data_IF_635982436477
#
_entry.id   IF_635982436477
#
_cell.length_a   1.000
_cell.length_b   1.000
_cell.length_c   1.000
_cell.angle_alpha   90.00
_cell.angle_beta   90.00
_cell.angle_gamma   90.00
#
_symmetry.space_group_name_H-M   'P 1'
#
loop_
_entity.id
_entity.type
_entity.pdbx_description
1 polymer ?
#
# COMPACT_ATOMS: atom_id res chain seq x y z
N UNK A 1 -58.33 27.09 29.24
CA UNK A 1 -57.86 25.83 29.79
C UNK A 1 -57.86 25.44 28.23
N UNK A 2 -56.45 25.38 27.67
CA UNK A 2 -56.61 24.62 26.29
C UNK A 2 -56.16 23.23 26.41
N UNK A 3 -57.52 22.09 26.02
CA UNK A 3 -57.19 20.59 26.35
C UNK A 3 -56.24 20.22 25.41
N UNK A 4 -54.63 19.89 25.52
CA UNK A 4 -54.11 18.98 25.12
C UNK A 4 -54.25 17.76 24.30
N UNK A 5 -54.83 17.73 23.38
CA UNK A 5 -54.94 15.83 22.41
C UNK A 5 -53.55 15.46 22.70
N UNK A 6 -53.17 14.44 23.32
CA UNK A 6 -52.31 13.89 22.77
C UNK A 6 -52.29 12.57 22.16
N UNK A 7 -51.98 12.93 21.19
CA UNK A 7 -52.47 11.70 20.20
C UNK A 7 -51.63 10.35 20.74
N UNK A 8 -52.06 9.26 20.81
CA UNK A 8 -51.10 8.00 21.42
C UNK A 8 -50.38 7.71 20.10
N UNK A 9 -48.82 7.82 19.85
CA UNK A 9 -48.16 7.29 19.42
C UNK A 9 -47.76 5.60 19.60
N UNK A 10 -48.10 4.89 18.11
CA UNK A 10 -48.44 3.14 18.71
C UNK A 10 -46.84 2.84 18.69
N UNK A 11 -46.21 2.45 19.38
CA UNK A 11 -45.12 1.52 20.12
C UNK A 11 -44.69 0.59 19.06
N UNK A 12 -45.14 0.14 18.49
CA UNK A 12 -44.92 -1.00 17.25
C UNK A 12 -44.92 -0.30 15.32
N UNK A 13 -43.97 0.49 15.15
CA UNK A 13 -43.92 1.22 13.99
C UNK A 13 -43.45 -0.08 12.93
N UNK A 14 -43.81 -1.20 11.93
CA UNK A 14 -43.11 -2.24 11.51
C UNK A 14 -43.95 -2.80 10.55
N UNK A 15 -44.30 -2.30 9.70
CA UNK A 15 -44.66 -3.45 8.56
C UNK A 15 -46.47 -3.65 8.72
N UNK A 16 -47.37 -3.33 7.19
CA UNK A 16 -48.29 -3.65 7.05
C UNK A 16 -48.30 -5.32 6.49
N UNK A 17 -49.43 -6.07 6.86
CA UNK A 17 -49.19 -7.58 6.03
C UNK A 17 -49.03 -7.52 4.77
N UNK A 18 -48.54 -8.27 4.40
CA UNK A 18 -48.42 -8.27 2.91
C UNK A 18 -48.75 -9.74 2.15
N UNK A 19 -49.63 -9.63 1.37
CA UNK A 19 -49.97 -10.62 0.38
C UNK A 19 -48.64 -11.16 -0.05
N UNK A 20 -48.35 -12.53 -0.05
CA UNK A 20 -47.77 -13.31 -1.01
C UNK A 20 -47.46 -12.92 -2.18
N UNK A 21 -46.85 -12.66 -3.15
CA UNK A 21 -46.37 -12.37 -4.51
C UNK A 21 -44.98 -12.46 -4.23
N UNK A 22 -44.12 -13.25 -5.21
CA UNK A 22 -42.75 -13.19 -5.36
C UNK A 22 -41.81 -12.01 -5.41
N UNK A 23 -41.05 -11.66 -4.68
CA UNK A 23 -40.96 -9.99 -4.98
C UNK A 23 -39.05 -10.80 -5.12
N UNK A 24 -38.53 -10.36 -6.50
CA UNK A 24 -37.87 -9.62 -6.76
C UNK A 24 -37.13 -8.58 -5.86
N UNK A 25 -35.91 -8.94 -5.29
CA UNK A 25 -35.53 -7.83 -4.07
C UNK A 25 -35.56 -6.98 -5.36
N UNK A 26 -36.22 -5.60 -4.99
CA UNK A 26 -36.56 -4.20 -5.34
C UNK A 26 -35.57 -3.50 -4.61
N UNK A 27 -34.20 -3.35 -5.03
CA UNK A 27 -33.29 -2.27 -4.45
C UNK A 27 -34.21 -0.89 -4.21
N UNK A 28 -33.96 -0.50 -3.03
CA UNK A 28 -34.48 0.51 -2.52
C UNK A 28 -33.98 1.87 -3.53
N UNK A 29 -34.72 1.95 -4.78
CA UNK A 29 -34.42 3.45 -5.48
C UNK A 29 -35.11 4.76 -4.61
N UNK A 30 -35.00 5.54 -4.25
CA UNK A 30 -35.22 6.73 -3.44
C UNK A 30 -36.48 6.96 -4.07
N UNK A 31 -37.67 7.65 -3.00
CA UNK A 31 -38.44 8.08 -3.49
C UNK A 31 -38.13 9.37 -4.53
N UNK A 32 -39.23 9.47 -5.57
CA UNK A 32 -39.35 10.34 -6.74
C UNK A 32 -39.01 11.80 -6.34
N UNK A 33 -39.80 12.07 -5.33
CA UNK A 33 -40.22 13.32 -4.43
C UNK A 33 -38.92 13.58 -3.34
N UNK A 34 -37.86 13.86 -3.39
CA UNK A 34 -36.91 14.44 -2.12
C UNK A 34 -35.85 14.33 -2.68
N UNK A 35 -35.14 15.20 -2.70
CA UNK A 35 -33.47 15.26 -2.96
C UNK A 35 -32.93 14.37 -2.14
N UNK A 36 -32.29 13.56 -3.21
CA UNK A 36 -31.45 12.32 -2.69
C UNK A 36 -30.62 12.71 -1.98
N UNK A 37 -30.54 12.12 -0.54
CA UNK A 37 -30.04 11.92 0.46
C UNK A 37 -28.12 11.93 0.25
N UNK A 38 -27.24 12.90 0.08
CA UNK A 38 -25.80 12.81 -0.26
C UNK A 38 -24.98 12.02 0.52
N UNK A 39 -24.49 10.99 -0.19
CA UNK A 39 -23.67 9.81 0.38
C UNK A 39 -22.51 10.05 1.35
N UNK A 40 -22.33 9.39 2.76
CA UNK A 40 -21.53 10.06 3.68
C UNK A 40 -20.19 10.49 3.27
N UNK A 41 -19.59 11.40 3.16
CA UNK A 41 -18.14 11.58 3.04
C UNK A 41 -17.38 11.99 4.60
N UNK A 42 -16.45 11.19 4.69
CA UNK A 42 -15.50 11.83 5.64
C UNK A 42 -14.67 13.14 5.25
N UNK A 43 -14.13 13.83 6.14
CA UNK A 43 -13.69 15.24 5.99
C UNK A 43 -12.12 14.87 5.38
N UNK A 44 -11.52 15.69 4.71
CA UNK A 44 -9.92 15.57 4.52
C UNK A 44 -9.43 15.14 6.09
N UNK A 45 -7.99 14.11 6.24
CA UNK A 45 -7.68 13.80 7.06
C UNK A 45 -7.73 12.96 7.80
N UNK A 46 -9.51 12.59 8.02
CA UNK A 46 -10.10 11.81 8.94
C UNK A 46 -9.82 10.47 8.71
N UNK A 47 -9.43 10.05 7.49
CA UNK A 47 -9.40 8.55 6.78
C UNK A 47 -7.54 8.29 7.22
N UNK A 48 -7.27 9.23 6.66
CA UNK A 48 -5.49 9.16 6.49
C UNK A 48 -5.32 8.96 8.07
N UNK A 49 -5.91 9.89 8.90
CA UNK A 49 -5.60 9.25 10.71
C UNK A 49 -6.11 7.88 11.24
N UNK A 50 -6.94 7.65 10.53
CA UNK A 50 -7.61 6.34 10.77
C UNK A 50 -6.55 5.20 10.48
N UNK A 51 -6.04 5.17 8.93
CA UNK A 51 -5.04 4.28 8.53
C UNK A 51 -3.62 4.22 9.50
N UNK A 52 -3.39 5.72 9.60
CA UNK A 52 -2.08 5.96 10.59
C UNK A 52 -2.00 5.21 11.91
N UNK A 53 -3.28 5.45 12.53
CA UNK A 53 -3.47 4.31 13.78
C UNK A 53 -3.70 2.60 13.66
N UNK A 54 -4.60 2.74 12.68
CA UNK A 54 -4.30 1.30 12.32
C UNK A 54 -3.04 0.50 11.85
N UNK A 55 -1.96 1.44 11.20
CA UNK A 55 -0.93 0.67 11.02
C UNK A 55 0.42 1.03 11.49
N UNK A 56 0.16 2.03 12.98
CA UNK A 56 0.69 2.13 13.96
C UNK A 56 1.11 0.94 14.90
N UNK A 57 -0.43 0.16 14.77
CA UNK A 57 -1.01 -0.92 16.36
C UNK A 57 -0.50 -2.53 15.24
N UNK A 58 -0.42 -2.71 13.97
CA UNK A 58 -0.21 -3.81 13.25
C UNK A 58 1.43 -3.67 12.74
N UNK A 59 1.65 -5.04 12.39
CA UNK A 59 3.32 -5.56 12.11
C UNK A 59 3.08 -5.96 11.22
N UNK A 60 2.04 -6.13 10.10
CA UNK A 60 2.09 -6.54 8.77
C UNK A 60 3.23 -5.55 7.39
N UNK A 61 3.83 -6.40 7.09
CA UNK A 61 4.56 -6.04 5.49
C UNK A 61 3.13 -5.13 4.66
N UNK A 62 3.85 -3.61 4.37
CA UNK A 62 2.70 -3.17 3.72
C UNK A 62 3.28 -3.29 2.06
N UNK A 63 4.26 -3.57 1.85
CA UNK A 63 5.03 -4.29 0.51
C UNK A 63 4.40 -5.18 -0.23
N UNK A 64 3.82 -5.42 -1.11
CA UNK A 64 3.35 -6.64 -1.74
C UNK A 64 4.60 -7.69 -1.95
N UNK A 65 4.60 -8.68 -1.53
CA UNK A 65 5.50 -9.77 -1.59
C UNK A 65 6.35 -10.05 -2.60
N UNK A 66 5.18 -10.55 -3.80
CA UNK A 66 5.78 -10.87 -5.47
C UNK A 66 6.09 -9.54 -5.85
N UNK A 67 5.75 -8.27 -6.06
CA UNK A 67 6.57 -6.88 -6.83
C UNK A 67 7.93 -6.41 -5.97
N UNK A 68 7.94 -6.67 -4.76
CA UNK A 68 9.04 -6.72 -3.52
C UNK A 68 10.19 -7.73 -4.15
N UNK A 69 9.87 -9.53 -4.48
CA UNK A 69 10.72 -10.64 -4.88
C UNK A 69 11.13 -9.95 -6.08
N UNK A 70 10.22 -9.81 -7.53
CA UNK A 70 10.69 -8.97 -8.56
C UNK A 70 12.20 -7.98 -8.50
N UNK A 71 11.74 -6.86 -7.41
CA UNK A 71 12.94 -5.86 -7.67
C UNK A 71 13.93 -6.36 -6.86
N UNK A 72 14.14 -7.42 -5.64
CA UNK A 72 15.06 -7.67 -5.51
C UNK A 72 15.92 -8.46 -6.35
N UNK A 73 15.02 -9.50 -7.34
CA UNK A 73 16.04 -10.25 -8.39
C UNK A 73 16.44 -9.17 -9.32
N UNK A 74 15.77 -8.22 -9.81
CA UNK A 74 16.27 -7.50 -11.12
C UNK A 74 17.31 -6.73 -10.53
N UNK A 75 17.49 -5.88 -9.29
CA UNK A 75 18.57 -5.31 -8.55
C UNK A 75 19.65 -6.16 -8.77
N UNK A 76 19.67 -7.25 -8.20
CA UNK A 76 20.48 -8.31 -7.87
C UNK A 76 21.45 -9.01 -9.48
N UNK A 77 20.66 -9.24 -10.30
CA UNK A 77 21.03 -9.31 -11.67
C UNK A 77 21.68 -8.48 -12.04
N UNK A 78 21.88 -6.96 -11.69
CA UNK A 78 22.67 -5.76 -12.59
C UNK A 78 24.08 -6.38 -11.59
N UNK A 79 24.13 -6.64 -10.76
CA UNK A 79 25.21 -6.98 -10.10
C UNK A 79 26.16 -8.11 -10.33
N UNK A 80 25.72 -9.17 -10.89
CA UNK A 80 26.09 -10.42 -11.88
C UNK A 80 26.58 -10.11 -13.31
N UNK A 81 26.26 -9.04 -13.72
CA UNK A 81 26.63 -8.75 -15.13
C UNK A 81 28.29 -8.31 -15.62
N UNK A 82 28.87 -7.95 -14.07
CA UNK A 82 30.42 -7.56 -14.80
C UNK A 82 31.10 -8.13 -15.02
N UNK A 83 31.00 -9.68 -14.61
CA UNK A 83 31.79 -10.59 -15.25
C UNK A 83 31.62 -10.87 -16.82
N UNK A 84 32.12 -9.72 -17.62
CA UNK A 84 31.86 -9.23 -18.91
C UNK A 84 33.17 -10.02 -19.84
N UNK A 85 33.64 -11.31 -19.57
CA UNK A 85 34.14 -11.69 -20.91
C UNK A 85 34.72 -10.96 -22.38
N UNK A 86 35.31 -10.38 -22.75
CA UNK A 86 35.39 -9.30 -24.18
C UNK A 86 34.43 -10.54 -24.85
N UNK A 87 34.32 -9.98 -25.85
CA UNK A 87 33.39 -10.67 -26.96
C UNK A 87 33.99 -11.25 -27.65
N UNK A 88 35.11 -10.69 -28.49
CA UNK A 88 36.32 -11.19 -29.57
C UNK A 88 36.69 -12.12 -28.52
N UNK A 89 36.95 -12.70 -27.15
CA UNK A 89 37.56 -14.06 -26.82
C UNK A 89 36.46 -15.24 -26.90
N UNK A 90 35.19 -14.68 -27.08
CA UNK A 90 33.84 -15.49 -26.41
C UNK A 90 33.63 -16.41 -27.88
N UNK A 91 34.16 -16.15 -29.29
CA UNK A 91 33.91 -16.55 -30.31
C UNK A 91 35.08 -17.76 -30.79
N UNK A 92 36.17 -17.82 -30.22
CA UNK A 92 37.43 -18.56 -30.03
C UNK A 92 37.23 -19.86 -29.31
N UNK A 93 36.20 -19.73 -28.30
CA UNK A 93 35.95 -20.67 -27.06
C UNK A 93 34.80 -21.55 -27.48
N UNK A 94 34.47 -21.75 -28.81
CA UNK A 94 32.10 -21.29 -28.60
C UNK A 94 32.07 -22.96 -28.20
N UNK A 95 32.79 -23.93 -27.98
CA UNK A 95 31.84 -25.09 -27.81
C UNK A 95 31.71 -25.68 -26.49
N UNK A 96 33.27 -25.51 -26.08
CA UNK A 96 33.83 -25.84 -24.57
C UNK A 96 33.13 -24.20 -23.50
N UNK A 97 32.96 -23.18 -24.10
CA UNK A 97 32.53 -22.23 -22.86
C UNK A 97 31.31 -21.92 -22.75
N UNK A 98 30.57 -22.31 -23.91
CA UNK A 98 28.84 -21.94 -24.19
C UNK A 98 28.30 -23.13 -22.92
N UNK A 99 29.26 -24.78 -22.58
CA UNK A 99 28.66 -25.34 -21.63
C UNK A 99 28.63 -24.27 -20.12
N UNK A 100 30.51 -24.48 -20.41
CA UNK A 100 30.94 -23.80 -19.08
C UNK A 100 30.22 -22.12 -19.06
N UNK A 101 30.03 -21.21 -19.89
CA UNK A 101 29.29 -20.18 -19.26
C UNK A 101 27.64 -19.99 -19.05
N UNK A 102 26.74 -21.20 -19.70
CA UNK A 102 25.31 -21.36 -19.17
C UNK A 102 25.50 -21.91 -17.84
N UNK A 103 27.00 -22.43 -17.25
CA UNK A 103 27.07 -22.73 -15.94
C UNK A 103 27.34 -21.60 -15.06
N UNK A 104 27.82 -20.91 -15.80
CA UNK A 104 28.06 -19.94 -14.76
C UNK A 104 27.51 -18.49 -14.69
N UNK A 105 25.88 -18.69 -15.36
CA UNK A 105 25.21 -17.98 -15.29
C UNK A 105 23.72 -18.58 -14.60
N UNK A 106 24.35 -19.58 -13.89
CA UNK A 106 23.42 -20.09 -12.81
C UNK A 106 22.29 -18.96 -11.65
N UNK A 107 21.17 -19.26 -12.25
CA UNK A 107 20.12 -17.95 -12.24
C UNK A 107 20.57 -17.38 -10.36
N UNK A 108 20.12 -16.39 -9.87
CA UNK A 108 20.76 -16.13 -8.42
C UNK A 108 19.62 -16.71 -7.74
N UNK A 109 19.32 -18.10 -6.95
CA UNK A 109 18.48 -18.50 -6.36
C UNK A 109 18.69 -17.75 -4.98
N UNK A 110 17.41 -17.03 -4.26
CA UNK A 110 16.99 -16.61 -3.36
C UNK A 110 16.61 -17.60 -2.26
N UNK A 111 16.67 -17.55 -1.05
CA UNK A 111 16.05 -18.37 0.32
C UNK A 111 14.92 -17.02 0.25
N UNK A 112 13.54 -18.32 0.26
CA UNK A 112 12.35 -17.49 0.60
C UNK A 112 12.88 -16.46 2.12
N UNK A 113 13.89 -17.03 2.95
CA UNK A 113 13.54 -15.91 4.42
C UNK A 113 14.92 -14.54 3.98
N UNK A 114 15.94 -15.24 2.87
CA UNK A 114 16.64 -14.16 2.77
C UNK A 114 15.41 -12.42 2.45
N UNK A 115 14.95 -12.90 0.67
CA UNK A 115 13.95 -12.14 0.59
C UNK A 115 12.58 -11.61 1.52
N UNK A 116 12.48 -12.32 2.81
CA UNK A 116 11.57 -12.03 3.79
C UNK A 116 12.35 -10.65 4.64
N UNK A 117 13.66 -11.17 5.02
CA UNK A 117 14.38 -10.64 6.12
C UNK A 117 14.72 -9.08 5.14
N UNK A 118 15.41 -8.89 3.88
CA UNK A 118 15.29 -7.77 2.82
C UNK A 118 14.62 -6.78 2.91
N UNK A 119 13.12 -7.43 2.95
CA UNK A 119 11.38 -6.86 3.01
C UNK A 119 11.47 -6.40 4.01
N UNK A 120 11.40 -6.87 5.65
CA UNK A 120 11.35 -6.19 6.54
C UNK A 120 12.31 -5.19 6.83
N UNK A 121 13.80 -5.11 6.27
CA UNK A 121 14.82 -4.38 6.48
C UNK A 121 14.27 -3.09 5.39
N UNK A 122 14.06 -2.89 4.77
CA UNK A 122 13.23 -1.82 3.63
C UNK A 122 12.30 -1.62 4.32
N UNK A 123 10.78 -2.43 4.99
CA UNK A 123 10.01 -1.61 5.47
C UNK A 123 10.62 -0.82 6.36
N UNK A 124 10.68 -1.37 7.22
CA UNK A 124 11.57 -0.93 8.85
C UNK A 124 12.59 1.17 8.14
N UNK A 125 13.21 0.97 7.61
CA UNK A 125 14.43 1.58 7.15
C UNK A 125 13.37 3.03 6.67
N UNK A 126 12.32 2.19 5.44
CA UNK A 126 11.77 3.50 5.02
C UNK A 126 10.38 3.92 6.29
N UNK A 127 10.03 3.27 7.10
CA UNK A 127 9.03 3.87 8.21
C UNK A 127 10.17 4.74 8.75
N UNK A 128 10.80 4.31 9.26
CA UNK A 128 12.07 5.28 10.30
C UNK A 128 12.18 7.03 9.04
N UNK A 129 12.74 6.28 7.86
CA UNK A 129 13.35 7.65 7.08
C UNK A 129 11.70 8.47 6.98
N UNK A 130 10.03 8.03 6.96
CA UNK A 130 9.03 8.72 7.00
C UNK A 130 8.97 9.73 8.11
N UNK A 131 9.59 8.57 9.25
CA UNK A 131 9.34 9.32 10.51
C UNK A 131 10.44 11.17 10.59
N UNK A 132 11.32 10.67 10.17
CA UNK A 132 12.15 12.02 9.83
C UNK A 132 11.63 13.32 9.00
N UNK A 133 11.35 12.02 7.96
CA UNK A 133 10.46 13.46 6.84
C UNK A 133 9.39 14.38 7.45
N UNK A 134 8.76 13.77 8.19
CA UNK A 134 7.34 14.44 8.82
C UNK A 134 8.21 15.35 9.83
N UNK A 135 9.29 14.92 10.52
CA UNK A 135 9.73 16.18 11.63
C UNK A 135 10.23 16.88 10.85
N UNK A 136 10.64 17.05 9.85
CA UNK A 136 11.38 18.03 8.23
C UNK A 136 10.00 18.84 8.10
N UNK A 137 9.26 18.51 7.46
CA UNK A 137 7.66 19.05 7.00
C UNK A 137 7.20 19.79 8.14
N UNK A 138 7.19 19.18 9.49
CA UNK A 138 6.92 19.96 10.38
C UNK A 138 7.77 21.33 10.94
N UNK A 139 8.68 21.00 10.83
CA UNK A 139 9.88 22.06 11.58
C UNK A 139 9.66 23.51 10.21
N UNK A 140 9.18 23.25 8.85
CA UNK A 140 9.09 24.14 8.21
C UNK A 140 7.78 24.30 8.20
N UNK A 141 6.64 24.00 9.07
CA UNK A 141 5.21 24.67 9.19
C UNK A 141 4.65 24.12 8.17
N UNK A 142 4.58 22.58 7.20
CA UNK A 142 3.84 22.13 6.56
C UNK A 142 3.21 20.45 7.56
N UNK A 143 2.15 20.35 6.77
CA UNK A 143 1.46 18.94 7.03
C UNK A 143 1.84 17.79 6.21
N UNK A 144 2.39 18.20 4.96
CA UNK A 144 2.34 17.73 3.77
C UNK A 144 4.19 17.56 3.44
N UNK A 145 4.39 15.83 3.60
CA UNK A 145 6.25 15.91 3.03
C UNK A 145 6.28 16.41 1.53
N UNK A 146 7.58 16.62 1.23
CA UNK A 146 8.20 16.47 0.33
C UNK A 146 9.52 15.89 -0.09
N UNK A 147 10.06 16.07 -1.17
CA UNK A 147 11.46 15.46 -1.76
C UNK A 147 11.97 16.41 -0.89
N UNK A 148 12.35 17.21 -0.80
CA UNK A 148 13.63 17.96 0.09
C UNK A 148 12.94 18.17 1.50
N UNK A 149 12.23 17.59 2.08
CA UNK A 149 12.18 16.78 3.82
C UNK A 149 12.97 15.54 3.83
N UNK A 150 12.62 14.75 2.73
CA UNK A 150 13.56 13.16 2.39
C UNK A 150 14.90 13.68 2.24
N UNK A 151 15.30 14.35 1.42
CA UNK A 151 16.47 14.95 1.11
C UNK A 151 17.38 15.46 2.56
N UNK A 152 16.62 16.13 3.40
CA UNK A 152 17.02 16.87 4.25
C UNK A 152 17.69 15.50 5.36
N UNK A 153 16.56 14.54 6.05
CA UNK A 153 16.57 13.76 6.69
C UNK A 153 17.32 12.89 6.51
N UNK A 154 17.64 12.47 4.98
CA UNK A 154 19.11 11.37 4.55
C UNK A 154 20.32 12.07 5.00
N UNK A 155 20.32 13.53 4.36
CA UNK A 155 21.39 14.29 4.58
C UNK A 155 22.11 14.17 6.22
N UNK A 156 21.09 14.65 7.34
CA UNK A 156 21.30 14.41 8.46
C UNK A 156 21.81 13.38 9.02
N UNK A 157 21.08 11.83 8.30
CA UNK A 157 21.52 10.42 9.04
C UNK A 157 23.21 10.05 8.13
N UNK A 158 23.56 11.30 7.72
CA UNK A 158 25.15 11.11 6.67
C UNK A 158 24.78 9.86 5.88
N UNK A 159 23.20 9.36 5.36
CA UNK A 159 23.11 8.65 3.87
C UNK A 159 23.62 9.81 2.54
N UNK A 160 25.17 10.24 2.63
CA UNK A 160 25.21 10.82 1.43
C UNK A 160 24.95 9.86 0.01
N UNK A 161 24.13 10.07 -0.68
CA UNK A 161 24.28 9.96 -2.52
C UNK A 161 25.67 10.14 -2.70
#
# INVERSE_FOLDING_TARGET
MARTKQTARKSTGGKAPRKQLATKAARKSAPATGGVKKPHRFRPGTVALREIRKYQKSTELLIRKLPFQRLVREIAQDFKTDLRFQSSAVAALQEAVREIAQDFKTDLRFQSSAVAALQEAAEAYLVGLFEDTNLCAIHAKRVTIMPKDIQLARRIRGERA
#
